data_IF_832432246059
#
_entry.id   IF_832432246059
#
_cell.length_a   1.000
_cell.length_b   1.000
_cell.length_c   1.000
_cell.angle_alpha   90.00
_cell.angle_beta   90.00
_cell.angle_gamma   90.00
#
_symmetry.space_group_name_H-M   'P 1'
#
loop_
_entity.id
_entity.type
_entity.pdbx_description
1 polymer ?
#
# COMPACT_ATOMS: atom_id res chain seq x y z
N UNK A 1 15.33 -7.53 -12.94
CA UNK A 1 16.04 -6.72 -12.81
C UNK A 1 16.02 -6.00 -11.85
N UNK A 2 17.53 -5.22 -11.39
CA UNK A 2 17.67 -4.93 -9.94
C UNK A 2 16.96 -3.77 -9.36
N UNK A 3 16.55 -3.42 -8.09
CA UNK A 3 15.71 -2.36 -7.67
C UNK A 3 16.12 -1.27 -7.41
N UNK A 4 17.78 -1.11 -7.76
CA UNK A 4 18.36 0.00 -7.51
C UNK A 4 19.58 0.19 -8.41
N UNK A 5 20.04 1.07 -8.96
CA UNK A 5 21.35 1.62 -9.42
C UNK A 5 22.32 2.60 -8.89
N UNK A 6 23.93 2.22 -8.89
CA UNK A 6 24.69 3.56 -8.35
C UNK A 6 24.24 4.40 -9.64
N UNK A 7 24.30 5.78 -9.37
CA UNK A 7 24.78 6.84 -10.40
C UNK A 7 25.78 8.12 -10.30
N UNK A 8 25.97 8.47 -11.14
CA UNK A 8 27.36 9.42 -10.70
C UNK A 8 26.40 11.10 -9.99
N UNK A 9 26.88 11.97 -9.92
CA UNK A 9 26.26 12.90 -9.29
C UNK A 9 27.59 13.78 -8.80
N UNK A 10 26.83 15.47 -8.60
CA UNK A 10 28.15 16.13 -8.35
C UNK A 10 27.44 16.82 -6.47
N UNK A 11 27.94 16.44 -5.46
CA UNK A 11 27.72 16.85 -4.03
C UNK A 11 28.61 18.20 -4.18
N UNK A 12 27.62 19.08 -3.12
CA UNK A 12 28.58 20.07 -2.93
C UNK A 12 28.15 20.48 -0.84
N UNK A 13 29.54 20.44 -0.67
CA UNK A 13 29.69 20.56 0.96
C UNK A 13 30.86 21.54 1.12
N UNK A 14 30.58 22.48 2.08
CA UNK A 14 31.15 23.31 2.83
C UNK A 14 32.13 24.27 1.49
N UNK A 15 31.60 24.82 0.69
CA UNK A 15 31.61 25.65 0.04
C UNK A 15 32.59 25.07 -1.75
N UNK A 16 32.46 23.69 -1.67
CA UNK A 16 32.94 22.96 -2.98
C UNK A 16 32.27 21.72 -3.62
N UNK A 17 32.72 21.87 -4.87
CA UNK A 17 31.65 20.91 -5.52
C UNK A 17 32.50 19.66 -5.57
N UNK A 18 32.20 18.62 -5.15
CA UNK A 18 33.05 17.22 -5.66
C UNK A 18 32.10 15.89 -6.51
N UNK A 19 32.93 15.34 -6.97
CA UNK A 19 32.39 13.89 -7.56
C UNK A 19 31.46 13.04 -7.06
N UNK A 20 30.83 12.59 -6.99
CA UNK A 20 30.32 11.84 -5.93
C UNK A 20 28.97 10.46 -6.50
N UNK A 21 29.28 9.25 -5.91
CA UNK A 21 27.87 8.46 -6.38
C UNK A 21 27.28 8.58 -5.04
N UNK A 22 25.77 7.53 -5.55
CA UNK A 22 24.85 7.26 -4.84
C UNK A 22 23.66 6.26 -5.71
N UNK A 23 23.53 5.36 -4.75
CA UNK A 23 22.69 4.30 -4.76
C UNK A 23 21.33 4.62 -5.26
N UNK A 24 20.37 5.41 -5.76
CA UNK A 24 19.20 5.40 -6.57
C UNK A 24 18.34 3.95 -6.80
N UNK A 25 16.85 4.38 -6.15
CA UNK A 25 15.87 3.50 -6.52
C UNK A 25 15.52 3.61 -8.00
N UNK A 26 15.33 2.65 -8.97
CA UNK A 26 14.58 1.97 -10.20
C UNK A 26 13.44 2.17 -9.99
N UNK A 27 12.89 2.80 -10.49
CA UNK A 27 11.67 3.32 -11.04
C UNK A 27 11.73 2.70 -12.12
N UNK A 28 10.57 1.96 -12.82
CA UNK A 28 10.03 1.33 -14.27
C UNK A 28 8.23 1.04 -14.09
N UNK A 29 8.45 1.39 -15.48
CA UNK A 29 7.01 0.95 -15.81
C UNK A 29 6.88 -0.41 -15.83
N UNK A 30 5.47 -0.61 -14.74
CA UNK A 30 4.98 -2.05 -14.91
C UNK A 30 3.55 -2.01 -14.88
N UNK A 31 3.13 -2.70 -16.54
CA UNK A 31 1.63 -2.73 -16.72
C UNK A 31 1.08 -4.19 -15.79
N UNK A 32 -0.15 -4.49 -15.51
CA UNK A 32 -0.61 -5.02 -14.95
C UNK A 32 -1.71 -5.64 -16.25
N UNK A 33 -1.51 -7.10 -16.70
CA UNK A 33 -2.38 -7.44 -17.65
C UNK A 33 -3.25 -8.45 -17.14
N UNK A 34 -4.45 -8.70 -17.42
CA UNK A 34 -4.95 -10.16 -17.81
C UNK A 34 -5.84 -10.56 -18.37
N UNK A 35 -5.63 -12.08 -18.61
CA UNK A 35 -6.11 -12.57 -19.78
C UNK A 35 -5.55 -11.93 -20.99
N UNK A 36 -4.65 -11.08 -20.91
CA UNK A 36 -3.76 -10.87 -22.21
C UNK A 36 -4.74 -9.44 -22.41
N UNK A 37 -5.14 -8.58 -21.53
CA UNK A 37 -5.56 -7.48 -21.85
C UNK A 37 -4.86 -6.64 -20.60
N UNK A 38 -4.54 -5.40 -20.96
CA UNK A 38 -3.77 -4.79 -19.94
C UNK A 38 -4.71 -3.64 -19.26
N UNK A 39 -4.45 -3.77 -17.88
CA UNK A 39 -5.63 -3.12 -17.08
C UNK A 39 -4.99 -1.76 -16.23
N UNK A 40 -3.39 -1.66 -16.17
CA UNK A 40 -3.18 -0.69 -15.47
C UNK A 40 -1.56 -0.63 -16.01
N UNK A 41 -0.65 0.42 -15.87
CA UNK A 41 0.12 0.88 -15.37
C UNK A 41 0.85 1.42 -14.71
N UNK A 42 1.73 1.26 -13.92
CA UNK A 42 2.09 1.60 -12.61
C UNK A 42 3.66 2.15 -12.80
N UNK A 43 3.75 3.20 -12.31
CA UNK A 43 5.56 3.25 -11.66
C UNK A 43 6.02 2.32 -10.83
N UNK A 44 6.91 1.38 -10.67
CA UNK A 44 7.28 0.34 -9.22
C UNK A 44 8.57 0.06 -9.26
N UNK A 45 8.79 -0.13 -8.34
CA UNK A 45 10.50 -0.42 -8.03
C UNK A 45 9.97 -2.33 -8.50
N UNK A 46 11.29 -2.69 -9.29
CA UNK A 46 11.29 -3.58 -10.08
C UNK A 46 11.73 -4.91 -9.01
N UNK A 47 11.12 -4.89 -7.66
CA UNK A 47 11.31 -5.77 -6.40
C UNK A 47 9.67 -6.69 -6.50
N UNK A 48 9.69 -7.38 -6.08
CA UNK A 48 8.22 -8.53 -5.18
C UNK A 48 7.03 -8.25 -5.97
N UNK A 49 7.27 -8.50 -7.71
CA UNK A 49 6.31 -7.85 -8.44
C UNK A 49 5.15 -8.90 -8.72
N UNK A 50 5.15 -10.04 -8.35
CA UNK A 50 4.18 -11.25 -7.68
C UNK A 50 3.28 -10.57 -6.37
N UNK A 51 3.64 -10.43 -5.50
CA UNK A 51 3.46 -9.34 -4.32
C UNK A 51 2.55 -8.23 -4.72
N UNK A 52 3.09 -7.46 -5.55
CA UNK A 52 2.26 -6.33 -5.96
C UNK A 52 1.48 -6.64 -7.16
N UNK A 53 1.36 -7.52 -7.74
CA UNK A 53 -0.13 -8.13 -8.90
C UNK A 53 -0.82 -8.96 -7.99
N UNK A 54 -0.70 -9.28 -6.97
CA UNK A 54 -1.95 -10.47 -5.95
C UNK A 54 -2.29 -8.83 -5.45
N UNK A 55 -1.51 -8.15 -4.49
CA UNK A 55 -2.14 -6.94 -3.80
C UNK A 55 -3.13 -6.13 -4.64
N UNK A 56 -2.63 -5.66 -5.51
CA UNK A 56 -3.41 -4.70 -7.16
C UNK A 56 -4.67 -4.92 -6.91
N UNK A 57 -5.01 -6.44 -7.68
CA UNK A 57 -6.10 -7.45 -7.85
C UNK A 57 -7.24 -7.47 -6.75
N UNK A 58 -6.32 -7.84 -5.54
CA UNK A 58 -7.40 -7.96 -4.45
C UNK A 58 -8.05 -6.15 -3.92
N UNK A 59 -6.78 -5.21 -4.13
CA UNK A 59 -7.25 -3.62 -3.85
C UNK A 59 -8.15 -3.09 -4.95
N UNK A 60 -8.08 -3.49 -5.70
CA UNK A 60 -9.21 -3.22 -7.20
C UNK A 60 -10.10 -4.04 -7.22
N UNK A 61 -10.59 -4.99 -6.44
CA UNK A 61 -11.60 -5.95 -6.27
C UNK A 61 -11.47 -6.57 -7.38
N UNK A 62 -10.33 -7.15 -8.07
CA UNK A 62 -10.50 -7.82 -9.61
C UNK A 62 -10.78 -9.42 -9.14
N UNK A 63 -9.88 -10.16 -7.77
CA UNK A 63 -9.97 -11.27 -7.68
C UNK A 63 -10.50 -10.87 -5.65
N UNK A 64 -11.28 -11.66 -5.13
CA UNK A 64 -11.28 -12.02 -3.68
C UNK A 64 -10.52 -12.72 -3.11
N UNK A 65 -10.00 -13.31 -3.52
CA UNK A 65 -9.05 -14.55 -3.01
C UNK A 65 -7.60 -15.10 -4.16
N UNK A 66 -6.32 -15.08 -3.78
CA UNK A 66 -5.37 -15.47 -4.19
C UNK A 66 -5.58 -16.78 -5.21
N UNK A 67 -6.14 -17.60 -5.00
CA UNK A 67 -6.50 -18.87 -5.76
C UNK A 67 -7.46 -18.69 -6.91
N UNK A 68 -8.12 -17.31 -6.96
CA UNK A 68 -8.64 -16.81 -8.31
C UNK A 68 -7.32 -16.70 -9.59
N UNK A 69 -6.25 -16.40 -9.12
CA UNK A 69 -5.33 -16.40 -10.14
C UNK A 69 -4.64 -17.73 -10.23
N UNK A 70 -4.66 -18.36 -11.24
CA UNK A 70 -4.04 -19.40 -12.13
C UNK A 70 -2.64 -19.78 -12.20
N UNK A 71 -1.79 -18.17 -12.55
CA UNK A 71 -0.68 -18.01 -13.17
C UNK A 71 -0.48 -16.62 -13.38
N UNK A 72 0.64 -16.31 -12.94
CA UNK A 72 1.80 -15.06 -12.74
C UNK A 72 2.77 -15.09 -13.40
N UNK A 73 2.82 -14.36 -14.59
CA UNK A 73 4.18 -13.98 -15.54
C UNK A 73 4.71 -12.83 -15.54
N UNK A 74 5.96 -12.36 -15.58
CA UNK A 74 6.76 -11.54 -15.98
C UNK A 74 7.62 -11.59 -17.10
N UNK A 75 6.94 -10.43 -17.73
CA UNK A 75 7.77 -10.14 -19.38
C UNK A 75 8.07 -9.17 -19.08
N UNK A 76 9.42 -9.17 -19.89
CA UNK A 76 10.20 -7.95 -19.91
C UNK A 76 9.81 -7.43 -21.74
N UNK A 77 9.40 -6.45 -21.67
CA UNK A 77 9.10 -6.05 -22.57
C UNK A 77 9.95 -4.71 -23.34
N UNK A 78 11.33 -4.75 -22.79
CA UNK A 78 12.63 -3.92 -22.88
C UNK A 78 12.50 -2.23 -22.17
N UNK A 79 11.18 -1.91 -22.55
CA UNK A 79 10.87 -0.56 -21.97
C UNK A 79 10.39 -0.75 -20.75
N UNK A 80 10.05 -1.87 -20.05
CA UNK A 80 9.09 -1.77 -18.95
C UNK A 80 8.47 -3.32 -18.67
N UNK A 81 7.99 -3.65 -17.83
CA UNK A 81 7.45 -5.56 -17.50
C UNK A 81 6.31 -5.25 -17.37
N UNK A 82 5.80 -6.70 -17.93
CA UNK A 82 4.06 -6.58 -18.51
C UNK A 82 4.00 -7.68 -16.84
N UNK A 83 3.31 -7.97 -16.30
CA UNK A 83 2.70 -8.77 -14.98
C UNK A 83 1.31 -9.31 -15.98
N UNK A 84 2.11 -10.88 -16.40
CA UNK A 84 0.21 -11.28 -17.20
C UNK A 84 -0.12 -11.93 -16.10
N UNK A 85 -1.24 -11.87 -15.89
CA UNK A 85 -2.32 -12.70 -14.92
C UNK A 85 -3.59 -13.55 -15.61
N UNK A 86 -3.46 -14.82 -14.89
CA UNK A 86 -4.40 -15.89 -16.04
C UNK A 86 -5.40 -15.81 -14.79
N UNK A 87 -6.52 -15.02 -14.76
CA UNK A 87 -7.80 -15.14 -14.30
C UNK A 87 -8.71 -16.89 -14.42
N UNK A 88 -8.99 -17.16 -12.96
CA UNK A 88 -10.14 -18.34 -12.66
C UNK A 88 -10.92 -18.21 -12.65
N UNK A 89 -12.31 -19.43 -13.21
CA UNK A 89 -13.25 -19.01 -12.69
C UNK A 89 -14.52 -17.74 -12.75
N UNK A 90 -14.54 -16.86 -11.40
CA UNK A 90 -15.59 -16.16 -11.65
C UNK A 90 -14.94 -14.85 -11.16
N UNK A 91 -13.51 -14.70 -11.11
CA UNK A 91 -12.81 -13.33 -11.03
C UNK A 91 -12.61 -12.83 -12.81
N UNK A 92 -12.58 -14.12 -13.95
CA UNK A 92 -12.31 -13.68 -15.19
C UNK A 92 -14.14 -13.03 -16.04
N UNK A 93 -15.10 -13.50 -14.78
CA UNK A 93 -16.48 -13.23 -15.83
C UNK A 93 -16.73 -11.37 -14.78
N UNK A 94 -16.37 -11.40 -13.62
CA UNK A 94 -16.48 -10.23 -12.60
C UNK A 94 -15.56 -9.12 -13.22
N UNK A 95 -14.48 -9.13 -13.88
CA UNK A 95 -13.59 -8.49 -14.49
C UNK A 95 -14.32 -7.83 -16.02
N UNK A 96 -14.70 -8.86 -16.97
CA UNK A 96 -14.89 -9.18 -18.22
C UNK A 96 -16.62 -8.26 -18.37
N UNK A 97 -17.14 -8.75 -16.61
CA UNK A 97 -18.57 -7.47 -16.58
C UNK A 97 -18.22 -6.59 -16.40
N UNK A 98 -17.06 -6.07 -15.83
CA UNK A 98 -17.04 -4.88 -15.26
C UNK A 98 -16.22 -3.95 -16.76
N UNK A 99 -15.04 -4.07 -17.47
CA UNK A 99 -14.99 -4.35 -18.59
C UNK A 99 -16.17 -3.51 -19.42
N UNK A 100 -17.44 -4.55 -19.85
CA UNK A 100 -18.50 -3.95 -20.23
C UNK A 100 -19.40 -2.84 -20.03
N UNK A 101 -19.23 -2.87 -18.59
CA UNK A 101 -19.95 -1.39 -17.77
C UNK A 101 -19.47 -0.36 -18.23
N UNK A 102 -17.80 -0.59 -18.07
CA UNK A 102 -17.26 0.64 -18.41
C UNK A 102 -17.33 1.20 -20.49
N UNK A 103 -17.04 0.10 -21.04
CA UNK A 103 -17.28 0.22 -22.19
C UNK A 103 -18.89 0.96 -22.76
N UNK A 104 -19.70 0.90 -22.14
CA UNK A 104 -21.11 2.13 -22.20
C UNK A 104 -21.00 2.37 -23.44
N UNK A 105 -22.36 3.60 -23.56
CA UNK A 105 -22.30 4.36 -25.04
C UNK A 105 -21.76 5.77 -24.95
N UNK A 106 -20.95 6.02 -23.55
CA UNK A 106 -20.57 7.27 -23.37
C UNK A 106 -18.77 7.14 -23.02
N UNK A 107 -18.89 5.39 -22.66
CA UNK A 107 -17.48 5.10 -22.08
C UNK A 107 -16.31 5.49 -22.57
N UNK A 108 -15.46 6.34 -22.73
CA UNK A 108 -14.20 6.49 -23.61
C UNK A 108 -13.16 6.29 -22.38
N UNK A 109 -13.20 5.81 -21.29
CA UNK A 109 -12.31 5.51 -20.24
C UNK A 109 -11.97 6.63 -19.56
N UNK A 110 -12.61 7.83 -20.65
CA UNK A 110 -11.84 9.37 -20.13
C UNK A 110 -12.92 10.24 -19.38
N UNK A 111 -13.74 9.85 -19.15
CA UNK A 111 -15.06 10.83 -18.57
C UNK A 111 -15.07 10.81 -17.32
N UNK A 112 -14.28 11.50 -16.39
CA UNK A 112 -13.99 11.76 -15.17
C UNK A 112 -14.68 11.66 -14.30
N UNK A 113 -16.54 11.97 -14.35
CA UNK A 113 -17.09 10.96 -13.27
C UNK A 113 -16.88 9.78 -13.30
N UNK A 114 -16.95 8.69 -14.23
CA UNK A 114 -16.65 7.34 -13.85
C UNK A 114 -15.39 7.06 -12.80
N UNK A 115 -14.21 8.12 -12.96
CA UNK A 115 -13.23 8.07 -12.30
C UNK A 115 -13.61 8.74 -10.67
N UNK A 116 -14.36 9.34 -10.79
CA UNK A 116 -14.92 10.17 -8.92
C UNK A 116 -15.41 9.12 -8.60
N UNK A 117 -16.26 8.12 -9.31
CA UNK A 117 -17.12 7.20 -8.54
C UNK A 117 -16.33 5.95 -7.93
N UNK A 118 -15.39 5.86 -9.13
CA UNK A 118 -14.57 4.64 -8.34
C UNK A 118 -13.47 5.40 -7.48
N UNK A 119 -13.05 6.80 -7.38
CA UNK A 119 -12.04 7.01 -6.46
C UNK A 119 -12.82 7.07 -5.00
N UNK A 120 -14.63 7.31 -4.98
CA UNK A 120 -15.52 7.85 -4.03
C UNK A 120 -15.93 6.25 -4.09
N UNK A 121 -15.83 4.84 -3.76
CA UNK A 121 -15.91 3.69 -4.08
C UNK A 121 -16.63 3.62 -2.54
N UNK A 122 -17.38 3.09 -2.53
CA UNK A 122 -17.83 2.47 -0.86
C UNK A 122 -16.59 1.89 -0.19
N UNK A 123 -16.19 1.86 0.63
CA UNK A 123 -15.12 1.44 1.91
C UNK A 123 -15.89 0.35 2.54
N UNK A 124 -15.96 -0.81 3.19
CA UNK A 124 -16.19 -1.73 3.77
C UNK A 124 -15.89 -0.83 5.38
N UNK A 125 -16.21 -1.50 6.18
CA UNK A 125 -16.34 -1.78 7.18
C UNK A 125 -15.75 -2.66 8.24
N UNK A 126 -14.71 -2.07 8.62
CA UNK A 126 -13.61 -2.99 9.35
C UNK A 126 -14.25 -3.61 10.59
N UNK A 127 -14.07 -4.97 11.06
CA UNK A 127 -14.41 -5.48 12.45
C UNK A 127 -13.53 -6.16 13.17
N UNK A 128 -12.03 -5.59 12.60
CA UNK A 128 -10.77 -5.59 14.10
C UNK A 128 -11.30 -5.29 14.93
N UNK A 129 -10.75 -5.81 16.24
CA UNK A 129 -11.05 -4.97 17.61
C UNK A 129 -9.68 -5.00 18.50
N UNK A 130 -8.54 -5.49 17.85
CA UNK A 130 -7.19 -5.11 18.12
C UNK A 130 -6.84 -4.01 18.65
N UNK A 131 -6.12 -3.85 20.07
CA UNK A 131 -5.82 -3.08 20.88
C UNK A 131 -4.91 -2.38 20.59
N UNK A 132 -3.91 -1.61 20.76
CA UNK A 132 -2.40 -1.13 20.89
C UNK A 132 -2.17 -0.31 22.15
N UNK A 133 -1.10 -0.18 22.47
CA UNK A 133 -0.95 0.84 23.69
C UNK A 133 0.28 2.00 22.79
N UNK A 134 0.07 3.18 23.85
CA UNK A 134 0.91 3.96 23.16
C UNK A 134 2.71 3.31 22.68
N UNK A 135 3.15 2.56 23.58
CA UNK A 135 4.18 1.98 23.47
C UNK A 135 4.18 1.47 22.16
N UNK A 136 3.34 0.15 21.87
CA UNK A 136 3.25 -0.43 20.60
C UNK A 136 3.12 0.41 19.30
N UNK A 137 2.65 1.64 19.56
CA UNK A 137 2.80 2.50 18.32
C UNK A 137 3.99 3.33 17.88
N UNK A 138 5.06 3.47 19.32
CA UNK A 138 6.20 3.50 18.89
C UNK A 138 7.03 2.63 18.54
N UNK A 139 6.91 1.04 18.92
CA UNK A 139 7.70 0.13 18.52
C UNK A 139 7.37 -0.51 17.31
N UNK A 140 5.77 -0.07 16.96
CA UNK A 140 5.91 -0.33 15.68
C UNK A 140 6.54 0.61 14.57
N UNK A 141 6.78 1.55 14.72
CA UNK A 141 7.39 2.91 13.95
C UNK A 141 8.96 2.43 13.64
N UNK A 142 9.69 2.45 15.14
CA UNK A 142 10.67 1.60 15.36
C UNK A 142 10.79 0.69 14.04
N UNK A 143 10.63 -0.50 14.56
CA UNK A 143 10.76 -2.17 13.99
C UNK A 143 10.54 -1.72 11.94
N UNK A 144 9.32 -0.37 11.16
CA UNK A 144 9.30 -0.68 9.99
C UNK A 144 10.96 0.23 9.42
N UNK A 145 11.49 1.49 10.36
CA UNK A 145 12.46 2.31 10.37
C UNK A 145 13.47 1.39 10.35
N UNK A 146 13.74 0.29 10.90
CA UNK A 146 14.87 -0.27 11.23
C UNK A 146 14.88 -1.71 10.18
N UNK A 147 13.80 -1.71 9.64
CA UNK A 147 13.82 -2.66 8.49
C UNK A 147 13.93 -2.44 6.77
N UNK A 148 13.63 -1.24 6.31
CA UNK A 148 13.66 -1.07 5.06
C UNK A 148 14.99 -1.01 4.52
N UNK A 149 15.51 -2.11 3.87
CA UNK A 149 16.85 -2.06 3.75
C UNK A 149 17.34 -1.09 2.09
N UNK A 150 16.22 -0.94 0.87
CA UNK A 150 16.19 -0.52 -0.07
C UNK A 150 16.20 1.19 0.43
N UNK A 151 15.37 1.49 1.36
CA UNK A 151 15.51 2.78 1.87
C UNK A 151 17.06 3.65 2.35
N UNK A 152 17.20 2.42 3.14
CA UNK A 152 18.82 2.83 3.92
C UNK A 152 19.61 3.15 2.57
N UNK A 153 19.49 2.41 1.60
CA UNK A 153 20.40 2.47 0.22
C UNK A 153 20.58 4.09 -0.75
N UNK A 154 18.23 3.89 -0.56
CA UNK A 154 18.70 4.62 -1.46
C UNK A 154 17.59 6.14 -0.71
N UNK A 155 17.21 6.16 -0.22
CA UNK A 155 16.50 7.78 0.29
C UNK A 155 15.14 8.01 -0.46
N UNK A 156 14.67 6.82 -1.36
CA UNK A 156 14.20 6.97 -2.27
C UNK A 156 12.76 6.26 -2.80
N UNK A 157 12.66 5.84 -1.31
CA UNK A 157 11.47 4.88 -1.47
C UNK A 157 10.59 4.83 -0.37
N UNK A 158 9.35 4.66 -0.49
CA UNK A 158 8.23 4.28 0.72
C UNK A 158 7.82 2.72 1.11
N UNK A 159 7.35 2.66 2.43
CA UNK A 159 7.29 1.26 2.86
C UNK A 159 5.57 1.39 3.75
N UNK A 160 5.13 -0.15 3.37
CA UNK A 160 3.96 -0.60 3.95
C UNK A 160 4.59 -1.71 4.83
N UNK A 161 4.25 -2.07 5.83
CA UNK A 161 4.62 -3.19 7.19
C UNK A 161 3.44 -3.35 7.58
N UNK A 162 3.29 -4.91 7.71
CA UNK A 162 2.38 -5.35 8.87
C UNK A 162 2.82 -5.75 10.12
N UNK A 163 2.37 -4.78 11.39
CA UNK A 163 2.83 -4.98 13.21
C UNK A 163 1.93 -5.49 13.15
N UNK A 164 2.25 -6.53 14.41
CA UNK A 164 1.15 -6.69 15.49
C UNK A 164 2.11 -6.98 16.93
N UNK A 165 1.59 -6.40 18.26
CA UNK A 165 1.82 -6.30 19.38
C UNK A 165 2.27 -7.04 20.23
N UNK A 166 1.91 -8.12 19.63
CA UNK A 166 2.70 -10.00 20.33
C UNK A 166 3.77 -10.52 19.30
N UNK A 167 3.81 -10.40 17.89
CA UNK A 167 4.82 -10.89 17.17
C UNK A 167 5.77 -10.09 16.68
N UNK A 168 5.58 -8.53 16.70
CA UNK A 168 6.56 -7.50 16.13
C UNK A 168 6.12 -7.44 14.85
N UNK A 169 7.02 -6.76 13.50
CA UNK A 169 6.96 -6.79 12.47
C UNK A 169 6.87 -7.76 11.52
N UNK A 170 5.57 -8.44 10.86
CA UNK A 170 5.50 -9.57 10.43
C UNK A 170 5.98 -9.88 8.96
N UNK A 171 5.81 -8.66 8.27
CA UNK A 171 6.32 -8.47 7.35
C UNK A 171 6.21 -6.95 6.81
N UNK A 172 7.04 -6.36 5.86
CA UNK A 172 7.34 -5.30 5.32
C UNK A 172 7.76 -5.45 3.41
N UNK A 173 7.25 -4.54 3.00
CA UNK A 173 7.12 -4.09 1.58
C UNK A 173 8.08 -3.05 1.00
N UNK A 174 8.61 -2.40 -0.08
CA UNK A 174 9.19 -1.45 -0.44
C UNK A 174 8.99 -0.56 -1.45
N UNK A 175 8.57 0.26 -2.26
CA UNK A 175 8.43 0.79 -3.48
C UNK A 175 8.68 2.64 -3.22
N UNK A 176 9.01 2.87 -4.48
CA UNK A 176 8.88 4.38 -4.96
C UNK A 176 7.75 4.49 -5.07
N UNK A 177 6.59 4.09 -4.81
CA UNK A 177 5.44 4.22 -4.86
C UNK A 177 4.48 3.87 -3.64
N UNK A 178 3.85 5.13 -2.50
CA UNK A 178 3.20 4.22 -1.42
C UNK A 178 2.47 2.92 -1.57
N UNK A 179 1.82 3.54 -3.04
CA UNK A 179 0.31 2.36 -2.61
C UNK A 179 1.13 1.19 -3.29
N UNK A 180 1.57 0.89 -4.07
CA UNK A 180 2.53 -0.01 -4.59
C UNK A 180 3.05 -0.86 -3.28
N UNK A 181 3.89 -0.10 -2.34
CA UNK A 181 4.16 -0.92 -1.21
C UNK A 181 3.23 -1.28 -0.48
N UNK A 182 1.93 -0.77 0.17
CA UNK A 182 1.09 -1.16 0.40
C UNK A 182 0.50 -2.48 -0.18
N UNK A 183 0.12 -2.34 -1.77
CA UNK A 183 -0.41 -3.54 -2.32
C UNK A 183 0.91 -4.65 -2.39
N UNK A 184 1.84 -4.77 -2.56
CA UNK A 184 3.22 -5.72 -2.48
C UNK A 184 2.96 -6.18 -0.61
N UNK A 185 2.51 -5.46 0.17
CA UNK A 185 2.42 -5.57 1.43
C UNK A 185 1.24 -6.68 1.49
N UNK A 186 0.18 -6.23 1.28
CA UNK A 186 -1.08 -6.98 1.25
C UNK A 186 -1.18 -8.12 0.19
N UNK A 187 -0.24 -8.41 -1.04
CA UNK A 187 -0.34 -9.09 -1.92
C UNK A 187 0.76 -10.08 -1.30
N UNK A 188 1.75 -10.11 -0.24
CA UNK A 188 2.86 -10.77 -0.02
C UNK A 188 2.20 -11.66 1.65
N UNK A 189 1.63 -11.06 1.91
CA UNK A 189 0.47 -11.82 3.17
C UNK A 189 -0.57 -12.48 2.57
N UNK A 190 -1.05 -12.25 1.38
CA UNK A 190 -2.32 -13.71 0.64
C UNK A 190 -1.49 -14.21 0.34
N UNK A 191 -0.31 -14.25 -0.42
CA UNK A 191 0.28 -14.78 -0.91
C UNK A 191 0.72 -16.22 0.03
N UNK A 192 1.40 -15.93 1.24
CA UNK A 192 1.58 -16.52 2.48
C UNK A 192 0.86 -17.10 3.08
N UNK A 193 -1.02 -16.88 2.73
CA UNK A 193 -1.71 -17.36 3.92
C UNK A 193 -1.91 -16.49 5.40
N UNK A 194 -1.22 -15.24 5.09
CA UNK A 194 -1.41 -14.73 6.40
C UNK A 194 -2.30 -13.58 6.50
N UNK A 195 -3.37 -13.45 5.96
CA UNK A 195 -3.96 -12.60 5.91
C UNK A 195 -4.63 -12.17 7.69
N UNK A 196 -4.99 -12.88 7.81
CA UNK A 196 -5.25 -12.84 9.18
C UNK A 196 -4.31 -11.71 10.36
N UNK A 197 -3.11 -11.78 9.90
CA UNK A 197 -2.36 -11.02 10.53
C UNK A 197 -2.48 -9.13 10.31
N UNK A 198 -3.66 -9.04 9.10
CA UNK A 198 -4.14 -7.79 9.61
C UNK A 198 -5.46 -7.66 10.34
N UNK A 199 -5.96 -8.56 10.76
CA UNK A 199 -7.16 -8.76 11.47
C UNK A 199 -6.62 -8.14 13.05
N UNK A 200 -5.08 -8.96 13.28
CA UNK A 200 -4.47 -9.09 14.36
C UNK A 200 -3.52 -7.56 15.00
N UNK A 201 -3.29 -6.67 13.76
CA UNK A 201 -2.14 -6.21 13.93
C UNK A 201 -2.55 -4.69 12.81
N UNK A 202 -1.54 -3.96 12.79
CA UNK A 202 -1.49 -2.77 12.41
C UNK A 202 -1.05 -2.15 11.16
N UNK A 203 -1.47 -2.16 9.99
CA UNK A 203 -0.89 -1.53 8.87
C UNK A 203 0.38 -0.18 9.73
N UNK A 204 1.40 -0.11 9.30
CA UNK A 204 2.39 1.10 9.43
C UNK A 204 2.71 1.48 8.15
N UNK A 205 2.81 2.66 8.28
CA UNK A 205 2.79 3.70 6.32
C UNK A 205 4.22 4.85 6.91
N UNK A 206 4.85 4.60 6.17
CA UNK A 206 5.90 5.65 5.73
C UNK A 206 5.76 6.62 4.87
N UNK A 207 4.70 6.33 4.51
CA UNK A 207 4.04 7.88 3.57
C UNK A 207 3.05 8.41 4.22
N UNK A 208 2.29 10.19 3.65
CA UNK A 208 1.36 10.88 3.76
C UNK A 208 -0.22 9.71 3.99
N UNK A 209 -1.59 10.08 4.03
CA UNK A 209 -2.12 9.25 4.05
C UNK A 209 -3.30 9.69 2.78
N UNK A 210 -3.99 9.14 1.86
CA UNK A 210 -4.88 9.85 1.12
C UNK A 210 -6.06 8.50 1.18
N UNK A 211 -6.74 8.84 0.71
CA UNK A 211 -8.53 7.99 0.88
C UNK A 211 -8.30 6.53 -0.06
N UNK A 212 -7.37 6.31 -1.09
CA UNK A 212 -7.10 4.98 -1.37
C UNK A 212 -6.29 4.05 -0.57
N UNK A 213 -4.94 4.97 0.20
CA UNK A 213 -4.69 3.62 1.30
C UNK A 213 -5.60 3.55 2.50
N UNK A 214 -6.33 4.40 2.80
CA UNK A 214 -7.41 3.85 3.26
C UNK A 214 -8.30 3.08 3.06
N UNK A 215 -8.60 3.05 2.02
CA UNK A 215 -9.48 1.64 1.22
C UNK A 215 -9.02 0.67 0.90
N UNK A 216 -7.31 0.47 0.45
CA UNK A 216 -6.47 -0.10 0.75
C UNK A 216 -6.49 -1.18 1.59
N UNK A 217 -6.13 -0.58 3.08
CA UNK A 217 -6.56 -0.80 4.49
C UNK A 217 -7.42 -1.64 5.04
N UNK A 218 -8.70 -0.69 4.30
CA UNK A 218 -10.26 -1.39 5.06
C UNK A 218 -10.28 -2.80 4.08
N UNK A 219 -10.07 -3.20 2.34
CA UNK A 219 -9.87 -4.17 2.14
C UNK A 219 -9.09 -5.37 2.22
N UNK A 220 -8.40 -4.56 3.06
CA UNK A 220 -7.12 -5.53 3.76
C UNK A 220 -7.81 -6.48 4.99
N UNK A 221 -9.05 -5.89 5.30
CA UNK A 221 -9.23 -5.78 6.91
C UNK A 221 -8.50 -5.42 8.06
N UNK A 222 -7.66 -4.36 7.94
CA UNK A 222 -6.93 -3.99 9.00
C UNK A 222 -7.76 -2.79 9.73
N UNK A 223 -7.95 -2.98 10.74
CA UNK A 223 -8.99 -1.95 12.01
C UNK A 223 -7.76 -0.49 12.71
N UNK A 224 -6.45 -1.12 12.22
CA UNK A 224 -5.42 -0.03 12.53
C UNK A 224 -4.58 0.12 11.78
N UNK A 225 -4.36 1.76 11.11
CA UNK A 225 -3.40 2.29 10.77
C UNK A 225 -2.81 3.47 11.07
N UNK A 226 -1.46 3.03 11.17
CA UNK A 226 -0.06 4.17 11.73
C UNK A 226 0.68 4.04 10.84
N UNK A 227 0.63 5.93 10.62
CA UNK A 227 1.19 6.66 9.96
C UNK A 227 2.34 7.76 9.90
N UNK A 228 3.33 7.53 9.61
CA UNK A 228 4.76 8.79 10.24
C UNK A 228 4.50 10.10 9.50
N UNK A 229 3.54 10.38 8.77
CA UNK A 229 3.28 11.38 8.28
C UNK A 229 1.91 11.50 8.49
N UNK A 230 1.49 12.47 7.79
CA UNK A 230 -0.04 13.32 7.74
C UNK A 230 -0.87 12.79 6.71
N UNK A 231 -2.59 12.58 7.90
CA UNK A 231 -3.42 12.15 6.82
C UNK A 231 -4.02 13.68 5.92
N UNK A 232 -4.96 13.56 4.82
CA UNK A 232 -5.54 14.46 4.33
C UNK A 232 -7.16 14.50 5.04
N UNK A 233 -7.82 15.50 4.92
CA UNK A 233 -9.63 15.43 5.51
C UNK A 233 -9.82 14.29 5.25
N UNK A 234 -10.29 14.09 3.61
CA UNK A 234 -10.65 13.28 2.97
C UNK A 234 -10.49 11.85 3.48
N UNK A 235 -8.74 11.77 3.76
CA UNK A 235 -8.90 10.44 4.32
C UNK A 235 -9.35 9.74 5.58
N UNK A 236 -8.86 10.48 6.96
CA UNK A 236 -9.71 10.69 8.07
C UNK A 236 -11.39 10.70 8.35
N UNK A 237 -11.72 11.25 7.52
CA UNK A 237 -13.45 10.95 7.12
C UNK A 237 -13.70 9.86 6.54
N UNK A 238 -13.14 8.76 5.62
CA UNK A 238 -13.16 7.37 5.00
C UNK A 238 -12.34 6.55 6.07
N UNK A 239 -11.20 7.03 6.87
CA UNK A 239 -11.02 6.20 7.94
C UNK A 239 -12.17 6.06 8.87
N UNK A 240 -13.16 6.75 9.13
CA UNK A 240 -14.16 7.21 10.03
C UNK A 240 -15.07 6.08 9.66
N UNK A 241 -15.36 6.57 8.24
CA UNK A 241 -16.76 5.69 8.10
C UNK A 241 -16.27 3.99 7.93
N UNK A 242 -14.99 3.69 7.61
CA UNK A 242 -14.95 2.16 7.61
C UNK A 242 -14.27 1.74 8.64
N UNK A 243 -14.19 2.12 10.33
CA UNK A 243 -13.85 2.15 11.51
C UNK A 243 -12.23 1.69 11.98
N UNK A 244 -11.70 2.34 11.00
CA UNK A 244 -10.39 2.06 10.85
C UNK A 244 -10.15 3.40 12.19
N UNK A 245 -9.12 3.18 12.93
CA UNK A 245 -8.17 3.54 14.16
C UNK A 245 -7.01 4.38 13.27
N UNK A 246 -7.32 5.48 13.26
CA UNK A 246 -6.37 6.16 12.51
C UNK A 246 -5.30 6.98 13.24
N UNK A 247 -3.74 6.53 12.94
CA UNK A 247 -2.85 7.24 14.07
C UNK A 247 -1.76 7.55 12.89
N UNK A 248 -1.74 9.01 13.35
CA UNK A 248 -0.82 9.72 12.22
C UNK A 248 0.14 11.14 12.48
N UNK A 249 1.29 11.04 12.28
CA UNK A 249 1.83 12.22 12.70
C UNK A 249 3.27 11.68 13.84
N UNK A 250 3.93 10.34 13.65
CA UNK A 250 4.24 9.95 14.59
C UNK A 250 5.31 10.37 14.27
N UNK A 251 6.43 10.51 16.07
CA UNK A 251 7.50 11.40 15.99
C UNK A 251 7.96 10.85 17.64
N UNK A 252 9.31 10.92 17.76
CA UNK A 252 9.81 10.90 18.88
C UNK A 252 8.92 11.25 19.94
N UNK A 253 8.37 12.45 20.22
CA UNK A 253 7.54 13.07 21.38
C UNK A 253 5.94 12.75 21.07
N UNK A 254 5.82 11.45 20.59
CA UNK A 254 3.94 11.30 20.39
C UNK A 254 3.14 11.25 19.11
N UNK A 255 2.30 11.28 18.84
CA UNK A 255 1.20 10.91 18.00
C UNK A 255 0.24 11.26 18.13
N UNK A 256 -0.58 11.48 16.85
CA UNK A 256 -2.28 11.98 17.23
C UNK A 256 -3.57 10.71 16.56
N UNK A 257 -3.95 10.99 16.74
CA UNK A 257 -5.82 10.06 16.56
C UNK A 257 -6.37 10.50 16.34
N UNK A 258 -6.73 10.20 14.86
CA UNK A 258 -7.90 10.72 14.31
C UNK A 258 -9.17 10.41 14.25
N UNK A 259 -9.66 9.18 14.31
CA UNK A 259 -10.66 8.18 14.27
C UNK A 259 -10.64 7.07 15.11
N UNK A 260 -11.63 6.63 15.63
CA UNK A 260 -11.91 5.31 16.43
C UNK A 260 -10.86 5.10 17.78
N UNK A 261 -10.60 6.37 18.76
CA UNK A 261 -9.28 6.60 19.77
C UNK A 261 -9.31 4.92 20.58
N UNK A 262 -10.74 4.35 20.95
CA UNK A 262 -10.63 3.42 22.07
C UNK A 262 -9.92 2.02 21.34
N UNK A 263 -9.43 1.93 20.47
CA UNK A 263 -8.39 1.35 19.97
C UNK A 263 -6.76 1.12 20.61
N UNK A 264 -6.37 2.79 20.71
CA UNK A 264 -5.38 3.10 21.49
C UNK A 264 -5.48 2.74 22.94
N UNK A 265 -4.67 1.99 24.01
CA UNK A 265 -4.86 2.15 25.08
C UNK A 265 -3.16 2.59 26.19
N UNK A 266 -3.86 3.68 26.74
CA UNK A 266 -2.53 4.28 27.69
C UNK A 266 -3.18 5.58 27.96
N UNK A 267 -3.30 5.99 28.93
CA UNK A 267 -3.44 7.35 29.86
C UNK A 267 -5.36 7.52 29.18
N UNK A 268 -5.86 8.50 29.97
CA UNK A 268 -7.20 8.82 30.27
C UNK A 268 -7.62 9.62 28.76
N UNK A 269 -8.13 9.10 27.87
CA UNK A 269 -8.36 9.74 26.59
C UNK A 269 -9.32 11.14 26.84
N UNK A 270 -8.76 12.31 26.56
CA UNK A 270 -10.06 13.38 26.50
C UNK A 270 -10.82 13.30 25.71
N UNK A 271 -12.38 13.66 26.29
CA UNK A 271 -13.49 14.18 25.16
C UNK A 271 -12.85 15.27 24.08
N UNK A 272 -13.09 14.99 22.41
CA UNK A 272 -12.62 15.48 21.79
C UNK A 272 -14.32 16.03 21.19
N UNK A 273 -14.68 17.08 21.46
CA UNK A 273 -15.90 17.50 21.24
C UNK A 273 -16.04 17.82 19.63
#
# INVERSE_FOLDING_TARGET
>A
MKPHRELSAISHAGGRFTASARALANEVAVAISYNGTSQAVLMATPSDLADLAIGFSLTEGIIAAADEIERIETVDCGRGLDLQLWLAGNAASRLAARRRSMAGPVGCGLCGIESLEEAMRATPQVTAETRFSAADVASAVEAITEAQALHRRTRSVHAAGCFSPRSGLVALREDVGRHNALDKLIGALTATGQQAAFAGGALVLTSRLSVELIQKAAIAGCGVLIAMSAPTALAVETADHARITLVASVREAGFEIYTHPERIIGGALPHVA
#
